data_IF_990160957026
#
_entry.id   IF_990160957026
#
_cell.length_a   1.000
_cell.length_b   1.000
_cell.length_c   1.000
_cell.angle_alpha   90.00
_cell.angle_beta   90.00
_cell.angle_gamma   90.00
#
_symmetry.space_group_name_H-M   'P 1'
#
loop_
_entity.id
_entity.type
_entity.pdbx_description
1 polymer ?
#
# COMPACT_ATOMS: atom_id res chain seq x y z
N UNK A 1 14.58 17.46 31.23
CA UNK A 1 14.46 16.73 30.18
C UNK A 1 13.27 15.69 29.79
N UNK A 2 12.45 16.61 29.35
CA UNK A 2 10.79 15.61 29.55
C UNK A 2 10.10 16.43 27.94
N UNK A 3 10.31 17.41 27.13
CA UNK A 3 9.35 17.91 26.37
C UNK A 3 9.99 17.41 24.73
N UNK A 4 11.17 16.93 24.61
CA UNK A 4 11.65 15.79 23.28
C UNK A 4 10.45 15.25 22.84
N UNK A 5 10.90 13.91 24.48
CA UNK A 5 9.79 12.72 24.25
C UNK A 5 8.70 12.50 23.56
N UNK A 6 7.34 13.87 24.06
CA UNK A 6 6.31 14.02 23.53
C UNK A 6 6.51 14.14 22.70
N UNK A 7 7.10 14.62 22.00
CA UNK A 7 6.65 15.22 20.20
C UNK A 7 7.11 14.12 19.37
N UNK A 8 7.76 12.97 19.92
CA UNK A 8 7.79 12.21 19.21
C UNK A 8 6.63 10.56 18.97
N UNK A 9 6.42 11.25 20.08
CA UNK A 9 4.93 10.01 19.83
C UNK A 9 3.88 10.94 19.40
N UNK A 10 3.71 12.10 19.89
CA UNK A 10 2.52 12.65 18.93
C UNK A 10 2.84 12.68 17.22
N UNK A 11 3.84 12.39 16.60
CA UNK A 11 3.91 12.39 15.17
C UNK A 11 3.95 11.06 14.85
N UNK A 12 3.58 9.75 15.46
CA UNK A 12 3.19 8.61 15.58
C UNK A 12 1.69 8.71 15.64
N UNK A 13 0.79 9.47 15.89
CA UNK A 13 -0.15 9.38 16.38
C UNK A 13 -0.91 10.27 14.69
N UNK A 14 -0.59 11.32 14.26
CA UNK A 14 -1.36 11.50 12.76
C UNK A 14 -0.91 10.90 11.96
N UNK A 15 -0.49 9.81 11.64
CA UNK A 15 -0.93 8.52 10.83
C UNK A 15 -2.07 7.92 10.65
N UNK A 16 -3.19 8.15 11.70
CA UNK A 16 -4.14 7.29 12.23
C UNK A 16 -5.36 8.54 11.73
N UNK A 17 -5.59 8.30 10.63
CA UNK A 17 -7.38 8.49 9.91
C UNK A 17 -7.16 9.48 8.56
N UNK A 18 -6.42 10.15 7.73
CA UNK A 18 -5.98 10.50 6.76
C UNK A 18 -5.78 9.47 5.50
N UNK A 19 -6.44 9.44 5.02
CA UNK A 19 -5.90 8.74 3.45
C UNK A 19 -5.12 8.47 3.19
N UNK A 20 -4.51 7.26 2.57
CA UNK A 20 -3.16 7.25 1.73
C UNK A 20 -2.93 7.99 0.59
N UNK A 21 -2.69 9.16 0.54
CA UNK A 21 -2.17 10.09 -0.73
C UNK A 21 -1.63 9.68 -1.68
N UNK A 22 -0.64 9.67 -1.19
CA UNK A 22 1.29 9.36 -1.95
C UNK A 22 1.59 8.10 -1.75
N UNK A 23 2.41 7.41 -2.87
CA UNK A 23 3.77 6.26 -2.25
C UNK A 23 4.30 6.35 -1.21
N UNK A 24 4.60 7.61 -0.47
CA UNK A 24 5.54 7.18 0.27
C UNK A 24 4.94 7.55 1.97
N UNK A 25 3.81 7.88 1.66
CA UNK A 25 2.45 7.91 3.29
C UNK A 25 2.26 5.86 3.09
N UNK A 26 2.11 5.48 1.84
CA UNK A 26 1.92 4.32 1.53
C UNK A 26 2.78 3.06 2.25
N UNK A 27 4.44 3.74 1.58
CA UNK A 27 5.45 2.89 2.52
C UNK A 27 5.59 2.99 3.86
N UNK A 28 5.31 4.42 4.25
CA UNK A 28 5.54 4.58 5.48
C UNK A 28 4.26 3.96 6.62
N UNK A 29 2.79 3.87 5.87
CA UNK A 29 1.82 2.67 6.48
C UNK A 29 2.35 1.16 6.42
N UNK A 30 2.84 0.98 5.19
CA UNK A 30 3.21 -0.82 5.58
C UNK A 30 4.59 -0.97 6.39
N UNK A 31 5.38 0.03 6.57
CA UNK A 31 6.59 0.00 7.51
C UNK A 31 5.72 -0.39 9.16
N UNK A 32 4.68 0.67 9.03
CA UNK A 32 4.43 1.04 10.56
C UNK A 32 3.51 -0.23 11.05
N UNK A 33 3.00 -0.71 9.86
CA UNK A 33 2.36 -2.17 9.62
C UNK A 33 2.70 -3.45 9.84
N UNK A 34 4.66 -3.28 10.39
CA UNK A 34 5.81 -4.49 9.96
C UNK A 34 5.59 -5.00 8.11
N UNK A 35 5.15 -4.40 7.46
CA UNK A 35 5.84 -4.85 6.33
C UNK A 35 6.98 -4.28 5.71
N UNK A 36 8.12 -4.92 5.82
CA UNK A 36 9.34 -3.94 4.90
C UNK A 36 9.21 -4.50 3.41
N UNK A 37 8.85 -3.21 2.91
CA UNK A 37 9.08 -2.88 1.77
C UNK A 37 10.58 -2.98 0.98
N UNK A 38 10.69 -4.15 0.25
CA UNK A 38 12.18 -3.84 -1.11
C UNK A 38 12.47 -3.64 -2.32
N UNK A 39 12.75 -3.70 -2.98
CA UNK A 39 13.33 -4.02 -4.29
C UNK A 39 12.64 -2.96 -5.00
N UNK A 40 12.13 -1.74 -4.42
CA UNK A 40 11.65 -0.85 -5.14
C UNK A 40 11.80 -0.24 -6.82
N UNK A 41 10.70 -0.62 -7.54
CA UNK A 41 11.12 -0.61 -8.64
C UNK A 41 9.76 0.12 -9.34
N UNK A 42 10.11 1.22 -10.36
CA UNK A 42 8.85 2.40 -10.69
C UNK A 42 8.51 1.53 -12.10
N UNK A 43 7.23 1.54 -11.82
CA UNK A 43 6.08 0.67 -13.03
C UNK A 43 6.03 1.83 -13.87
N UNK A 44 6.94 2.28 -14.89
CA UNK A 44 6.13 3.57 -16.02
C UNK A 44 5.15 2.53 -16.58
N UNK A 45 4.67 1.14 -17.43
CA UNK A 45 4.11 0.42 -17.72
C UNK A 45 2.38 0.83 -17.75
N UNK A 46 2.14 1.42 -16.31
CA UNK A 46 0.77 1.46 -15.63
C UNK A 46 0.52 3.16 -16.04
N UNK A 47 -0.86 2.89 -16.71
CA UNK A 47 -1.26 3.78 -17.28
C UNK A 47 -2.23 4.96 -16.87
N UNK A 48 -3.15 4.15 -15.70
CA UNK A 48 -4.25 4.39 -15.13
C UNK A 48 -3.79 4.96 -13.83
N UNK A 49 -2.65 5.23 -13.00
CA UNK A 49 -2.36 5.30 -11.69
C UNK A 49 -1.15 6.24 -12.53
N UNK A 50 -0.83 7.27 -11.94
CA UNK A 50 0.36 8.43 -12.48
C UNK A 50 1.56 8.21 -11.66
N UNK A 51 1.53 7.82 -10.50
CA UNK A 51 2.76 6.67 -9.74
C UNK A 51 2.61 5.14 -9.47
N UNK A 52 3.46 4.08 -9.80
CA UNK A 52 3.36 3.05 -9.59
C UNK A 52 4.49 2.35 -9.15
N UNK A 53 4.77 1.98 -8.21
CA UNK A 53 5.85 1.17 -8.27
C UNK A 53 6.14 -0.33 -7.07
N UNK A 54 6.79 -1.37 -8.16
CA UNK A 54 6.89 -2.62 -7.45
C UNK A 54 7.92 -2.78 -6.39
N UNK A 55 7.49 -3.55 -5.43
CA UNK A 55 8.16 -3.52 -4.23
C UNK A 55 8.19 -5.78 -4.07
N UNK A 56 9.18 -6.04 -3.08
CA UNK A 56 9.02 -7.21 -2.39
C UNK A 56 8.85 -7.07 -0.36
N UNK A 57 7.96 -7.57 -0.34
CA UNK A 57 7.89 -7.88 1.19
C UNK A 57 8.57 -9.43 1.56
N UNK A 58 9.38 -9.73 1.49
CA UNK A 58 9.91 -11.35 1.33
C UNK A 58 9.66 -11.88 -0.05
N UNK A 59 9.02 -12.79 0.15
CA UNK A 59 9.04 -13.71 -0.93
C UNK A 59 7.93 -13.29 -1.62
N UNK A 60 6.65 -11.79 -1.31
CA UNK A 60 5.58 -11.35 -1.51
C UNK A 60 5.88 -10.49 -2.09
N UNK A 61 4.93 -10.43 -3.57
CA UNK A 61 5.27 -9.16 -4.54
C UNK A 61 4.10 -8.15 -3.68
N UNK A 62 4.75 -6.96 -3.94
CA UNK A 62 3.40 -5.82 -3.63
C UNK A 62 3.90 -5.05 -4.69
N UNK A 63 2.69 -4.16 -5.31
CA UNK A 63 2.77 -2.77 -5.96
C UNK A 63 2.03 -1.94 -4.94
N UNK A 64 2.44 -0.59 -5.52
CA UNK A 64 1.62 0.61 -4.96
C UNK A 64 1.35 1.36 -5.92
N UNK A 65 -0.09 1.71 -6.14
CA UNK A 65 -0.78 2.32 -6.98
C UNK A 65 -1.05 3.69 -6.75
N UNK A 66 -0.65 4.66 -7.32
CA UNK A 66 -1.27 5.91 -6.48
C UNK A 66 -2.03 6.76 -7.46
N UNK A 67 -3.60 6.92 -7.14
CA UNK A 67 -4.19 7.67 -8.23
C UNK A 67 -4.46 9.08 -7.78
N UNK A 68 -4.70 10.08 -8.56
CA UNK A 68 -5.30 11.33 -8.26
C UNK A 68 -6.07 11.58 -7.44
N UNK A 69 -7.30 10.67 -6.90
CA UNK A 69 -8.35 10.66 -5.82
C UNK A 69 -9.02 9.02 -5.33
N UNK A 70 -9.69 9.22 -4.68
CA UNK A 70 -9.55 8.20 -3.74
C UNK A 70 -10.76 7.49 -4.98
N UNK A 71 -11.85 8.09 -5.29
CA UNK A 71 -12.72 7.86 -6.24
C UNK A 71 -12.45 6.53 -7.40
N UNK A 72 -11.35 7.41 -8.35
CA UNK A 72 -10.72 6.78 -9.11
C UNK A 72 -10.15 5.42 -8.55
N UNK A 73 -9.23 5.66 -7.59
CA UNK A 73 -8.55 4.71 -6.93
C UNK A 73 -10.13 2.95 -6.85
N UNK A 74 -11.01 3.34 -5.43
CA UNK A 74 -12.06 2.72 -5.50
C UNK A 74 -12.75 2.15 -6.96
N UNK A 75 -13.16 3.21 -7.99
CA UNK A 75 -13.76 2.51 -9.27
C UNK A 75 -12.58 1.48 -10.26
N UNK A 76 -11.28 1.90 -10.40
CA UNK A 76 -10.46 0.74 -10.56
C UNK A 76 -10.56 -0.47 -10.17
N UNK A 77 -10.22 -0.19 -8.91
CA UNK A 77 -10.40 -1.98 -8.13
C UNK A 77 -12.00 -2.50 -8.04
N UNK A 78 -13.40 -1.69 -8.09
CA UNK A 78 -14.29 -2.59 -8.21
C UNK A 78 -14.08 -3.08 -9.84
N UNK A 79 -14.10 -2.31 -10.60
CA UNK A 79 -13.50 -3.20 -11.84
C UNK A 79 -12.75 -4.39 -12.39
N UNK A 80 -11.55 -4.14 -11.29
CA UNK A 80 -10.16 -4.95 -11.79
C UNK A 80 -10.68 -6.48 -10.74
N UNK A 81 -11.59 -6.70 -9.66
CA UNK A 81 -11.93 -7.55 -9.22
C UNK A 81 -12.94 -8.21 -9.51
N UNK A 82 -13.67 -7.92 -10.48
CA UNK A 82 -14.71 -8.39 -11.36
C UNK A 82 -13.45 -9.40 -12.53
N UNK A 83 -12.28 -8.93 -12.87
CA UNK A 83 -11.51 -9.48 -13.61
C UNK A 83 -11.34 -10.61 -13.31
N UNK A 84 -11.52 -12.00 -14.29
CA UNK A 84 -10.87 -13.25 -13.81
C UNK A 84 -9.37 -13.66 -14.09
N UNK A 85 -8.64 -12.36 -14.39
CA UNK A 85 -7.25 -12.62 -15.12
C UNK A 85 -6.12 -12.27 -14.40
N UNK A 86 -6.42 -12.22 -12.57
CA UNK A 86 -5.48 -11.48 -12.19
C UNK A 86 -5.70 -11.94 -10.19
N UNK A 87 -4.77 -13.13 -9.76
CA UNK A 87 -4.66 -13.31 -8.78
C UNK A 87 -4.59 -12.47 -7.42
N UNK A 88 -3.87 -10.96 -7.67
CA UNK A 88 -3.64 -10.39 -6.98
C UNK A 88 -4.82 -9.76 -6.02
N UNK A 89 -4.36 -9.46 -4.79
CA UNK A 89 -5.30 -9.37 -3.81
C UNK A 89 -4.76 -7.29 -3.88
N UNK A 90 -6.30 -7.21 -4.24
CA UNK A 90 -6.38 -5.33 -3.80
C UNK A 90 -6.58 -4.89 -2.53
N UNK A 91 -5.93 -4.32 -2.00
CA UNK A 91 -6.66 -3.25 -0.50
C UNK A 91 -6.29 -1.64 -1.10
N UNK A 92 -7.38 -0.69 -1.19
CA UNK A 92 -7.95 0.07 -1.57
C UNK A 92 -7.43 0.94 -0.05
N UNK A 93 -7.11 2.26 -0.12
CA UNK A 93 -7.06 3.15 1.11
C UNK A 93 -6.67 4.59 0.63
N UNK A 94 -7.64 5.37 0.66
CA UNK A 94 -7.04 6.87 0.02
C UNK A 94 -7.44 6.68 -1.76
N UNK A 95 -6.02 7.66 -1.60
CA UNK A 95 -5.84 7.76 -3.13
C UNK A 95 -4.98 6.15 -3.60
N UNK A 96 -4.61 5.49 -2.83
CA UNK A 96 -3.49 4.24 -2.82
C UNK A 96 -4.41 3.11 -3.37
N UNK A 97 -3.57 2.21 -3.88
CA UNK A 97 -4.31 0.62 -3.88
C UNK A 97 -2.82 0.15 -3.70
N UNK A 98 -2.39 -1.17 -2.94
CA UNK A 98 -1.66 -1.92 -2.95
C UNK A 98 -2.10 -3.41 -3.39
N UNK A 99 -1.18 -3.80 -4.76
CA UNK A 99 -1.64 -4.81 -4.98
C UNK A 99 -1.17 -6.20 -4.52
N UNK A 100 -0.92 -7.00 -3.70
CA UNK A 100 -0.55 -8.59 -2.81
C UNK A 100 -0.50 -9.55 -3.97
N UNK A 101 0.46 -9.98 -4.54
CA UNK A 101 0.71 -11.59 -5.26
C UNK A 101 1.68 -11.83 -4.99
N UNK A 102 1.78 -13.68 -5.60
CA UNK A 102 3.01 -14.46 -5.50
C UNK A 102 3.35 -14.87 -3.74
N UNK A 103 4.55 -15.19 -3.13
CA UNK A 103 5.01 -16.05 -2.13
C UNK A 103 3.21 -17.39 -2.04
N UNK A 104 4.16 -17.70 -0.46
CA UNK A 104 2.98 -19.30 -0.01
C UNK A 104 1.81 -17.98 0.27
N UNK A 105 1.21 -19.05 0.25
CA UNK A 105 -0.67 -18.40 0.57
C UNK A 105 -0.41 -17.44 1.95
N UNK A 106 0.36 -18.22 3.13
CA UNK A 106 0.08 -17.78 4.18
C UNK A 106 1.15 -16.54 4.33
N UNK A 107 2.27 -16.91 3.77
CA UNK A 107 2.82 -15.30 3.82
C UNK A 107 2.17 -14.01 2.93
N UNK A 108 1.56 -14.71 2.09
CA UNK A 108 0.91 -13.42 1.01
C UNK A 108 -0.70 -13.20 1.58
N UNK A 109 -1.37 -13.81 2.69
CA UNK A 109 -2.01 -13.27 3.98
C UNK A 109 -2.04 -12.70 5.06
N UNK A 110 -0.51 -12.71 5.63
CA UNK A 110 -0.37 -12.00 6.23
C UNK A 110 0.20 -10.39 5.56
N UNK A 111 0.89 -10.20 4.20
CA UNK A 111 1.11 -8.76 4.33
C UNK A 111 -0.40 -8.40 3.56
N UNK A 112 -1.30 -9.08 3.20
CA UNK A 112 -3.03 -8.43 2.72
C UNK A 112 -3.32 -7.87 4.06
N UNK A 113 -3.54 -9.26 5.02
CA UNK A 113 -4.12 -8.52 6.90
C UNK A 113 -3.48 -7.13 7.21
N UNK A 114 -2.14 -7.53 6.81
CA UNK A 114 -1.68 -6.24 7.83
C UNK A 114 -1.61 -4.74 6.75
N UNK A 115 -1.82 -4.79 5.83
CA UNK A 115 -2.44 -3.95 5.06
C UNK A 115 -3.97 -3.39 4.98
N UNK A 116 -4.65 -4.34 5.74
CA UNK A 116 -6.17 -4.35 5.71
C UNK A 116 -6.33 -3.33 6.78
N UNK A 117 -7.66 -2.26 6.83
CA UNK A 117 -7.97 -1.70 7.71
C UNK A 117 -8.05 -2.62 9.28
#
# INVERSE_FOLDING_TARGET
MSRILAVVLALSAVACSKGLDTIESAESFAKSRGVVLTEKTEDKGQVVAPRSYDYKAGDVEVAIMQFHTSDAAGKWKEMMDDSPFAPEVRVHKGNVIFMVWGGDDAARQKVVAALQP
#
